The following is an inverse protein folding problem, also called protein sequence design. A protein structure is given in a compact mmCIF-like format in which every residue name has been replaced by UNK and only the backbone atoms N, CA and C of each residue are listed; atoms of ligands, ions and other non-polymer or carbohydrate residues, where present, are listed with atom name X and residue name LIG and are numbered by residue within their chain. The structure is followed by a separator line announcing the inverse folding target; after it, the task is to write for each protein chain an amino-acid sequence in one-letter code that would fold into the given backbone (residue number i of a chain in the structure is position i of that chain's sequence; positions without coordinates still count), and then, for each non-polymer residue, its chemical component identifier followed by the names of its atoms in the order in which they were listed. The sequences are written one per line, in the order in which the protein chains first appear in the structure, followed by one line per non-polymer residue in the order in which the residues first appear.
data_IF_534723704422
#
_entry.id   IF_534723704422
#
_cell.length_a   1.000
_cell.length_b   1.000
_cell.length_c   1.000
_cell.angle_alpha   90.00
_cell.angle_beta   90.00
_cell.angle_gamma   90.00
#
_symmetry.space_group_name_H-M   'P 1'
#
loop_
_entity.id
_entity.type
_entity.pdbx_description
1 polymer ?
#
# COMPACT_ATOMS: atom_id res chain seq x y z
N UNK A 1 3.45 21.16 -3.86
CA UNK A 1 3.78 19.74 -3.54
C UNK A 1 3.25 19.66 -1.65
N UNK A 2 2.20 18.82 -1.71
CA UNK A 2 1.80 18.55 -0.39
C UNK A 2 3.21 18.15 0.46
N UNK A 3 2.72 18.74 1.96
CA UNK A 3 3.80 17.79 2.68
C UNK A 3 3.40 16.91 4.13
N UNK A 4 3.99 15.97 3.46
CA UNK A 4 3.36 14.61 4.13
C UNK A 4 3.22 14.45 5.76
N UNK A 5 2.09 14.37 6.11
CA UNK A 5 1.51 14.33 7.38
C UNK A 5 2.07 13.31 8.44
N UNK A 6 3.45 12.08 7.94
CA UNK A 6 4.02 11.81 9.14
C UNK A 6 5.59 11.75 8.94
N UNK A 7 6.64 12.14 7.74
CA UNK A 7 7.51 12.30 7.41
C UNK A 7 7.89 14.15 7.90
N UNK A 8 7.02 14.95 7.73
CA UNK A 8 7.23 15.98 7.69
C UNK A 8 6.24 16.98 8.97
N UNK A 9 6.46 16.45 10.16
CA UNK A 9 6.07 16.63 11.51
C UNK A 9 5.42 18.52 11.26
N UNK A 10 4.08 18.67 11.54
CA UNK A 10 3.54 20.44 10.86
C UNK A 10 3.40 21.07 12.57
N UNK A 11 4.25 20.26 13.56
CA UNK A 11 4.31 20.74 15.41
C UNK A 11 3.93 19.87 15.77
N UNK A 12 2.70 18.92 15.76
CA UNK A 12 2.46 17.74 16.61
C UNK A 12 3.62 16.62 16.03
N UNK A 13 3.64 15.96 17.27
CA UNK A 13 4.71 14.54 17.60
C UNK A 13 3.74 13.56 16.81
N UNK A 14 4.61 12.97 15.85
CA UNK A 14 4.15 11.54 15.16
C UNK A 14 3.33 10.71 15.84
N UNK A 15 3.51 10.13 17.43
CA UNK A 15 3.01 9.79 18.33
C UNK A 15 1.57 10.41 18.57
N UNK A 16 1.83 11.41 19.06
CA UNK A 16 -0.01 12.31 19.01
C UNK A 16 -0.89 12.21 18.01
N UNK A 17 -0.18 12.64 16.64
CA UNK A 17 -0.75 12.19 15.56
C UNK A 17 -1.46 11.18 15.44
N UNK A 18 -0.33 9.73 16.07
CA UNK A 18 -0.82 8.25 15.66
C UNK A 18 -2.41 8.19 16.39
N UNK A 19 -1.99 8.95 17.82
CA UNK A 19 -3.47 8.64 18.47
C UNK A 19 -4.40 9.08 18.10
N UNK A 20 -4.71 10.44 17.21
CA UNK A 20 -5.49 10.86 16.77
C UNK A 20 -5.89 10.04 15.52
N UNK A 21 -5.21 9.50 14.82
CA UNK A 21 -4.96 8.69 13.96
C UNK A 21 -6.19 7.33 13.74
N UNK A 22 -5.92 6.50 15.46
CA UNK A 22 -6.05 5.48 15.61
C UNK A 22 -7.77 5.60 16.39
N UNK A 23 -7.91 7.40 16.55
CA UNK A 23 -9.18 7.31 17.03
C UNK A 23 -10.97 7.21 15.98
N UNK A 24 -10.31 7.56 14.89
CA UNK A 24 -11.14 7.08 13.82
C UNK A 24 -12.25 8.08 13.72
N UNK A 25 -11.66 9.29 13.90
CA UNK A 25 -12.58 10.73 13.73
C UNK A 25 -11.95 11.09 12.42
N UNK A 26 -13.08 10.33 11.17
CA UNK A 26 -12.53 10.53 9.42
C UNK A 26 -12.81 12.42 9.39
N UNK A 27 -12.00 12.81 9.75
CA UNK A 27 -10.73 13.96 9.14
C UNK A 27 -10.25 13.78 7.60
N UNK A 28 -10.74 14.62 6.91
CA UNK A 28 -10.00 15.10 5.57
C UNK A 28 -8.47 14.46 5.38
N UNK A 29 -7.62 15.04 6.56
CA UNK A 29 -6.46 14.81 6.74
C UNK A 29 -5.87 13.42 7.11
N UNK A 30 -7.14 12.42 7.48
CA UNK A 30 -6.71 11.09 7.41
C UNK A 30 -6.57 10.19 5.96
N UNK A 31 -7.48 10.85 5.15
CA UNK A 31 -7.28 10.34 3.86
C UNK A 31 -5.35 10.50 3.00
N UNK A 32 -5.24 11.60 3.32
CA UNK A 32 -3.60 12.29 3.20
C UNK A 32 -3.06 11.47 4.20
N UNK A 33 -3.17 11.32 5.36
CA UNK A 33 -2.01 10.38 5.65
C UNK A 33 -2.41 8.79 5.58
N UNK A 34 -3.51 8.41 5.03
CA UNK A 34 -3.54 6.89 4.39
C UNK A 34 -2.38 6.75 3.21
N UNK A 35 -2.83 8.10 1.88
CA UNK A 35 -2.29 8.17 0.54
C UNK A 35 -0.70 8.06 0.86
N UNK A 36 -0.35 9.45 2.18
CA UNK A 36 0.89 9.44 2.19
C UNK A 36 1.99 7.80 2.54
N UNK A 37 0.97 6.96 3.29
CA UNK A 37 2.11 6.03 3.91
C UNK A 37 2.10 4.86 2.43
N UNK A 38 0.89 4.90 1.19
CA UNK A 38 1.26 4.04 0.23
C UNK A 38 2.17 5.10 -0.73
N UNK A 39 2.72 5.88 -0.16
CA UNK A 39 3.57 6.15 -1.53
C UNK A 39 4.77 6.71 -1.26
N UNK A 40 5.10 6.83 0.03
CA UNK A 40 6.05 7.39 0.77
C UNK A 40 6.70 6.64 1.83
N UNK A 41 8.45 6.06 1.60
CA UNK A 41 9.06 4.93 2.95
C UNK A 41 9.13 5.80 4.11
N UNK A 42 9.42 6.70 3.80
CA UNK A 42 9.72 7.77 5.17
C UNK A 42 8.43 7.74 6.27
N UNK A 43 7.30 7.70 5.87
CA UNK A 43 6.56 7.94 6.14
C UNK A 43 5.67 6.46 7.13
N UNK A 44 5.79 5.65 6.45
CA UNK A 44 5.88 4.02 6.82
C UNK A 44 6.88 3.98 7.94
N UNK A 45 7.83 3.94 7.73
CA UNK A 45 8.91 4.24 8.97
C UNK A 45 8.76 5.15 9.88
N UNK A 46 8.49 6.28 9.85
CA UNK A 46 8.29 7.03 10.93
C UNK A 46 7.00 6.76 11.04
N UNK A 47 5.50 5.87 11.11
CA UNK A 47 4.73 5.38 11.22
C UNK A 47 4.96 4.50 12.17
N UNK A 48 5.37 3.22 11.88
CA UNK A 48 5.78 2.27 12.38
C UNK A 48 6.44 2.16 13.94
N UNK A 49 7.67 3.09 13.64
CA UNK A 49 8.32 4.03 14.87
C UNK A 49 7.47 4.36 16.18
N UNK A 50 6.38 5.00 15.72
CA UNK A 50 5.74 5.66 16.54
C UNK A 50 4.60 4.96 17.17
N UNK A 51 4.25 3.66 15.99
CA UNK A 51 3.39 2.28 16.52
C UNK A 51 3.78 1.79 17.73
N UNK A 52 5.48 1.57 17.30
CA UNK A 52 6.28 0.88 18.61
C UNK A 52 6.21 1.53 19.89
N UNK A 53 5.86 2.39 20.13
CA UNK A 53 5.78 3.05 21.09
C UNK A 53 4.32 2.75 21.92
N UNK A 54 3.64 2.59 21.26
CA UNK A 54 2.17 2.54 21.45
C UNK A 54 1.41 1.10 21.55
N UNK A 55 2.01 0.43 22.65
CA UNK A 55 1.28 -1.37 22.19
C UNK A 55 -0.15 -1.46 22.73
N UNK A 56 -0.75 -0.74 23.16
CA UNK A 56 -2.06 -0.28 23.58
C UNK A 56 -3.06 -0.28 22.59
N UNK A 57 -2.59 0.41 21.31
CA UNK A 57 -3.23 0.72 19.93
C UNK A 57 -2.80 -0.23 19.30
N UNK A 58 -2.18 -0.97 19.14
CA UNK A 58 -1.53 -2.40 17.97
C UNK A 58 -2.73 -3.20 17.10
N UNK A 59 -3.89 -3.26 17.91
CA UNK A 59 -5.18 -3.85 17.19
C UNK A 59 -5.89 -3.12 16.46
N UNK A 60 -6.16 -1.89 16.68
CA UNK A 60 -6.66 -0.90 16.55
C UNK A 60 -6.13 -0.50 14.77
N UNK A 61 -4.62 -0.33 15.13
CA UNK A 61 -3.83 0.36 14.51
C UNK A 61 -3.65 -0.87 12.88
N UNK A 62 -3.41 -2.11 13.62
CA UNK A 62 -3.70 -3.35 12.68
C UNK A 62 -4.45 -3.38 11.94
N UNK A 63 -5.09 -3.63 12.09
CA UNK A 63 -6.95 -2.82 11.55
C UNK A 63 -6.70 -1.71 10.20
N UNK A 64 -6.17 -0.92 10.84
CA UNK A 64 -5.93 0.25 10.05
C UNK A 64 -4.96 0.31 8.35
N UNK A 65 -3.79 -0.60 9.53
CA UNK A 65 -2.84 -0.50 8.20
C UNK A 65 -3.72 -1.71 7.13
N UNK A 66 -3.61 -2.93 7.64
CA UNK A 66 -4.94 -3.81 6.80
C UNK A 66 -5.35 -3.34 5.85
N UNK A 67 -6.47 -2.76 6.86
CA UNK A 67 -7.72 -1.75 5.44
C UNK A 67 -7.34 -0.89 4.84
N UNK A 68 -6.06 -0.15 4.71
CA UNK A 68 -5.61 0.82 4.16
C UNK A 68 -4.65 0.25 2.89
N UNK A 69 -4.23 -1.01 3.14
CA UNK A 69 -3.53 -1.86 2.44
C UNK A 69 -4.31 -2.70 1.21
N UNK A 70 -4.96 -3.19 1.76
CA UNK A 70 -6.82 -3.72 1.10
C UNK A 70 -7.45 -2.75 0.15
N UNK A 71 -7.59 -1.74 0.23
CA UNK A 71 -8.02 -0.90 -0.28
C UNK A 71 -7.18 -0.29 -1.31
N UNK A 72 -5.61 -0.09 -0.90
CA UNK A 72 -5.03 0.09 -2.13
C UNK A 72 -4.51 -1.19 -2.98
N UNK A 73 -4.86 -1.82 -2.81
CA UNK A 73 -4.22 -3.03 -3.69
C UNK A 73 -5.44 -3.30 -4.67
N UNK A 74 -6.88 -3.43 -4.21
CA UNK A 74 -8.13 -2.97 -5.17
C UNK A 74 -8.02 -1.88 -5.80
N UNK A 75 -7.49 -0.87 -5.36
CA UNK A 75 -7.69 0.09 -6.22
C UNK A 75 -6.82 0.06 -7.80
N UNK A 76 -4.95 -0.23 -6.94
CA UNK A 76 -4.23 -0.59 -8.30
C UNK A 76 -4.95 -1.88 -8.78
N UNK A 77 -4.99 -2.47 -8.09
CA UNK A 77 -5.76 -4.00 -9.28
C UNK A 77 -7.03 -3.28 -10.26
N UNK A 78 -7.95 -3.12 -9.61
CA UNK A 78 -9.21 -2.24 -10.61
C UNK A 78 -8.91 -1.32 -11.39
N UNK A 79 -8.11 -0.41 -11.52
CA UNK A 79 -7.52 0.60 -12.14
C UNK A 79 -7.13 -0.17 -13.23
N UNK A 80 -6.58 -0.94 -13.54
CA UNK A 80 -6.14 -1.48 -14.90
C UNK A 80 -7.58 -2.18 -15.83
N UNK A 81 -8.81 -3.00 -15.06
CA UNK A 81 -9.42 -3.31 -15.73
C UNK A 81 -10.41 -2.26 -16.91
N UNK A 82 -10.70 -1.27 -16.08
CA UNK A 82 -11.07 -0.02 -16.83
C UNK A 82 -10.20 0.54 -17.89
N UNK A 83 -9.10 0.57 -17.74
CA UNK A 83 -7.90 1.06 -19.00
C UNK A 83 -8.06 0.02 -20.06
N UNK A 84 -8.13 -1.73 -19.62
CA UNK A 84 -8.03 -2.61 -20.48
C UNK A 84 -9.82 -2.62 -21.61
N UNK A 85 -10.49 -1.55 -21.94
CA UNK A 85 -11.51 -1.73 -22.87
C UNK A 85 -10.61 -1.20 -24.16
N UNK A 86 -9.29 -1.48 -23.95
CA UNK A 86 -8.73 -1.12 -25.83
C UNK A 86 -8.27 -3.03 -26.21
N UNK A 87 -9.45 -3.82 -27.25
CA UNK A 87 -8.92 -4.92 -27.73
C UNK A 87 -8.20 -5.68 -27.72
N UNK A 88 -9.48 -6.89 -27.07
CA UNK A 88 -8.27 -8.02 -28.07
C UNK A 88 -8.25 -8.37 -28.63
N UNK A 89 -6.64 -8.67 -29.40
CA UNK A 89 -6.56 -9.42 -30.69
C UNK A 89 -6.09 -11.02 -30.00
N UNK A 90 -7.53 -11.36 -30.67
CA UNK A 90 -7.32 -12.87 -30.83
C UNK A 90 -6.04 -13.79 -31.86
N UNK A 91 -4.86 -13.45 -31.19
CA UNK A 91 -4.35 -14.58 -32.38
C UNK A 91 -4.19 -15.77 -32.04
N UNK A 92 -4.05 -16.87 -33.46
CA UNK A 92 -4.80 -18.16 -33.43
C UNK A 92 -3.06 -19.13 -32.91
N UNK A 93 -2.16 -18.93 -32.61
CA UNK A 93 -0.78 -19.25 -32.51
C UNK A 93 -0.42 -19.83 -31.12
N UNK A 94 -1.05 -19.54 -30.22
CA UNK A 94 -0.48 -20.64 -28.92
C UNK A 94 0.44 -20.11 -28.14
N UNK A 95 1.21 -18.82 -28.17
CA UNK A 95 2.27 -18.23 -27.28
C UNK A 95 1.06 -17.18 -26.02
N UNK A 96 1.44 -17.26 -25.44
CA UNK A 96 0.98 -16.67 -24.36
C UNK A 96 1.15 -15.44 -24.31
N UNK A 97 0.38 -14.37 -24.13
CA UNK A 97 0.03 -12.38 -24.21
C UNK A 97 1.48 -12.74 -23.08
N UNK A 98 2.15 -11.54 -23.27
CA UNK A 98 3.29 -11.15 -22.97
C UNK A 98 2.56 -9.54 -22.56
N UNK A 99 2.34 -9.63 -21.00
CA UNK A 99 1.72 -8.50 -20.61
C UNK A 99 2.42 -7.13 -20.99
N UNK A 100 2.71 -6.42 -21.75
CA UNK A 100 3.63 -5.27 -21.93
C UNK A 100 2.56 -3.87 -22.85
N UNK A 101 1.96 -2.99 -22.06
CA UNK A 101 3.00 -1.98 -21.51
C UNK A 101 2.20 -1.11 -20.29
N UNK A 102 1.62 -1.72 -19.29
CA UNK A 102 1.06 -0.57 -18.57
C UNK A 102 1.68 -1.00 -17.09
N UNK A 103 3.03 -1.51 -16.70
CA UNK A 103 3.48 -2.30 -15.65
C UNK A 103 4.35 -1.47 -15.08
N UNK A 104 4.90 0.30 -15.35
CA UNK A 104 5.46 1.01 -14.55
C UNK A 104 4.71 1.69 -13.56
N UNK A 105 3.33 2.18 -14.27
CA UNK A 105 2.41 3.00 -12.85
C UNK A 105 1.80 1.90 -11.69
N UNK A 106 1.75 0.27 -12.58
CA UNK A 106 1.69 -0.54 -11.34
C UNK A 106 2.44 -0.97 -9.74
N UNK A 107 3.53 -0.86 -10.61
CA UNK A 107 5.02 -1.26 -10.04
C UNK A 107 5.38 -0.07 -9.19
N UNK A 108 5.01 1.59 -9.32
CA UNK A 108 5.59 2.48 -8.66
C UNK A 108 4.59 2.47 -7.95
N UNK A 109 2.83 2.10 -7.68
CA UNK A 109 1.75 2.61 -6.41
C UNK A 109 1.56 1.22 -5.47
N UNK A 110 2.74 0.33 -6.07
CA UNK A 110 2.54 -1.36 -5.32
C UNK A 110 3.99 -1.35 -4.39
N UNK A 111 5.13 -0.40 -4.87
CA UNK A 111 6.57 -0.57 -4.74
C UNK A 111 6.08 -0.18 -2.93
N UNK A 112 6.17 0.95 -2.29
CA UNK A 112 6.05 1.35 -1.00
C UNK A 112 5.03 -0.08 0.17
N UNK A 113 3.94 -0.06 -0.29
CA UNK A 113 3.21 -1.03 0.11
C UNK A 113 3.54 -2.37 0.45
N UNK A 114 4.04 -3.23 -0.84
CA UNK A 114 4.93 -4.42 -0.63
C UNK A 114 6.38 -4.47 0.23
N UNK A 115 7.24 -3.50 0.24
CA UNK A 115 8.39 -3.29 1.00
C UNK A 115 8.09 -2.82 2.57
N UNK A 116 7.13 -2.09 2.55
CA UNK A 116 6.33 -2.06 3.94
C UNK A 116 5.81 -3.54 4.77
N UNK A 117 5.05 -4.41 3.65
CA UNK A 117 4.91 -5.67 4.35
C UNK A 117 5.79 -6.76 4.26
N UNK A 118 7.16 -6.30 3.90
CA UNK A 118 8.36 -7.70 3.53
C UNK A 118 9.31 -6.53 4.76
N UNK A 119 9.39 -5.73 5.45
CA UNK A 119 9.70 -4.93 6.59
C UNK A 119 8.86 -5.43 7.90
N UNK A 120 7.91 -5.69 7.50
CA UNK A 120 6.51 -5.61 9.08
C UNK A 120 6.26 -6.90 8.91
N UNK A 121 6.31 -8.02 8.67
CA UNK A 121 6.12 -9.22 8.39
C UNK A 121 4.38 -9.77 9.03
N UNK A 122 4.39 -8.73 10.12
CA UNK A 122 3.20 -8.94 10.92
C UNK A 122 1.60 -8.61 10.10
N UNK A 123 1.79 -8.16 9.07
CA UNK A 123 0.51 -7.47 8.40
C UNK A 123 0.30 -8.96 7.70
N UNK A 124 1.03 -9.81 7.24
CA UNK A 124 0.27 -11.21 6.99
C UNK A 124 -0.54 -11.90 7.52
N UNK A 125 -0.31 -11.69 9.04
CA UNK A 125 -1.49 -12.33 9.85
C UNK A 125 -3.23 -12.12 9.30
N UNK A 126 -2.76 -11.29 8.43
CA UNK A 126 -4.36 -10.70 8.02
C UNK A 126 -4.37 -11.52 6.52
N UNK A 127 -5.22 -12.49 6.17
CA UNK A 127 -5.66 -13.21 5.33
C UNK A 127 -5.76 -12.68 3.94
N UNK A 128 -6.52 -11.66 4.01
CA UNK A 128 -6.89 -10.94 2.99
C UNK A 128 -5.53 -10.03 2.13
N UNK A 129 -4.31 -9.74 3.20
CA UNK A 129 -3.54 -8.96 2.90
C UNK A 129 -2.49 -9.73 2.23
N UNK A 130 -2.37 -11.35 2.75
CA UNK A 130 -1.67 -12.38 2.54
C UNK A 130 -2.00 -13.13 0.97
N UNK A 131 -3.37 -12.85 0.48
CA UNK A 131 -3.75 -13.70 -0.75
C UNK A 131 -3.33 -12.22 -1.81
N UNK A 132 -2.98 -11.21 -2.03
CA UNK A 132 -2.23 -10.19 -2.42
C UNK A 132 -1.15 -10.79 -2.82
N UNK A 133 -0.45 -11.14 -1.97
CA UNK A 133 1.05 -11.43 -2.11
C UNK A 133 1.53 -12.71 -3.09
N UNK A 134 0.16 -13.55 -2.96
CA UNK A 134 -0.03 -14.58 -3.60
C UNK A 134 -0.40 -14.47 -5.55
N UNK A 135 -0.95 -12.70 -5.50
CA UNK A 135 -1.00 -12.82 -6.96
C UNK A 135 0.37 -12.60 -7.79
N UNK A 136 0.01 -13.65 -9.09
CA UNK A 136 1.07 -13.85 -9.76
C UNK A 136 1.83 -12.51 -10.59
N UNK A 137 1.01 -10.96 -10.72
CA UNK A 137 1.82 -9.80 -11.03
C UNK A 137 2.36 -9.36 -9.92
N UNK A 138 2.22 -9.26 -8.42
CA UNK A 138 2.66 -8.99 -7.40
C UNK A 138 4.19 -9.64 -7.06
N UNK A 139 3.51 -10.77 -7.48
CA UNK A 139 5.16 -12.39 -7.26
C UNK A 139 6.22 -11.62 -8.23
N UNK A 140 5.90 -11.09 -9.63
CA UNK A 140 6.74 -10.19 -10.41
C UNK A 140 6.99 -9.22 -9.71
N UNK A 141 6.45 -8.44 -9.45
CA UNK A 141 7.01 -7.10 -8.88
C UNK A 141 8.16 -7.68 -7.71
N UNK A 142 7.70 -8.24 -7.01
CA UNK A 142 9.03 -8.79 -5.91
C UNK A 142 10.12 -9.06 -6.85
N UNK A 143 10.07 -10.44 -7.88
CA UNK A 143 11.24 -10.62 -8.63
C UNK A 143 12.03 -9.55 -9.61
N UNK A 144 11.10 -8.57 -9.73
CA UNK A 144 11.78 -7.79 -11.01
C UNK A 144 12.46 -6.36 -9.61
N UNK A 145 12.05 -6.64 -8.53
CA UNK A 145 12.72 -5.47 -7.97
C UNK A 145 13.90 -5.76 -7.16
N UNK A 146 14.36 -7.43 -7.40
CA UNK A 146 15.77 -8.38 -6.80
C UNK A 146 15.27 -8.64 -5.12
N UNK A 147 14.03 -8.95 -4.70
CA UNK A 147 13.19 -9.28 -2.99
C UNK A 147 13.18 -10.73 -3.51
#
# INVERSE_FOLDING_TARGET
MSTCCWCTPGGISTVDFLKLYASGTLSSEFQTADEDLCYCLECVAEYHKARDELPFLHEVLWELETRRLIIHFEKSMRAEIEDDDELYIVDNNGEAQLFDFTGQDFENKLRVPLLEILKYPYLLLHARVSEYLHVPRVTSVLLFQGL
#
